data_IF_688389403257
#
_entry.id   IF_688389403257
#
_cell.length_a   1.000
_cell.length_b   1.000
_cell.length_c   1.000
_cell.angle_alpha   90.00
_cell.angle_beta   90.00
_cell.angle_gamma   90.00
#
_symmetry.space_group_name_H-M   'P 1'
#
loop_
_entity.id
_entity.type
_entity.pdbx_description
1 polymer ?
#
# COMPACT_ATOMS: atom_id res chain seq x y z
N UNK A 1 -42.53 -23.97 1.52
CA UNK A 1 -42.97 -22.80 2.20
C UNK A 1 -41.88 -21.63 1.51
N UNK A 2 -41.78 -20.88 0.43
CA UNK A 2 -40.96 -19.93 -0.15
C UNK A 2 -40.58 -18.88 0.95
N UNK A 3 -39.43 -18.54 1.65
CA UNK A 3 -39.55 -17.44 2.07
C UNK A 3 -39.25 -16.04 1.25
N UNK A 4 -40.15 -15.25 1.41
CA UNK A 4 -40.40 -14.05 0.75
C UNK A 4 -39.10 -13.67 1.39
N UNK A 5 -37.90 -12.92 0.78
CA UNK A 5 -37.41 -11.27 0.67
C UNK A 5 -37.69 -10.59 0.87
N UNK A 6 -37.81 -10.38 2.13
CA UNK A 6 -38.44 -8.49 2.31
C UNK A 6 -37.32 -7.78 2.05
N UNK A 7 -37.85 -6.99 0.64
CA UNK A 7 -37.23 -6.04 -0.36
C UNK A 7 -37.75 -4.38 0.27
N UNK A 8 -36.47 -4.04 0.93
CA UNK A 8 -36.79 -2.32 1.61
C UNK A 8 -36.68 -1.40 -0.05
N UNK A 9 -37.71 -0.95 -0.41
CA UNK A 9 -37.32 0.20 -1.07
C UNK A 9 -36.85 1.49 -0.37
N UNK A 10 -35.39 2.10 -0.88
CA UNK A 10 -35.37 3.62 -0.63
C UNK A 10 -35.29 4.38 -1.58
N UNK A 11 -36.26 5.68 -1.01
CA UNK A 11 -35.43 6.39 -2.49
C UNK A 11 -34.13 7.16 -3.23
N UNK A 12 -33.66 5.59 -4.51
CA UNK A 12 -32.59 5.78 -4.58
C UNK A 12 -32.22 4.51 -5.34
N UNK A 13 -32.70 3.08 -5.18
CA UNK A 13 -32.01 2.25 -5.69
C UNK A 13 -32.66 1.40 -5.11
N UNK A 14 -32.63 -0.28 -5.25
CA UNK A 14 -32.85 -1.63 -5.02
C UNK A 14 -31.43 -2.06 -4.38
N UNK A 15 -30.90 -1.84 -2.90
CA UNK A 15 -30.23 -2.27 -2.49
C UNK A 15 -30.30 -4.04 -2.10
N UNK A 16 -29.51 -4.82 -2.77
CA UNK A 16 -29.47 -6.57 -2.69
C UNK A 16 -29.06 -6.90 -1.89
N UNK A 17 -29.38 -7.61 -0.70
CA UNK A 17 -28.93 -7.97 0.66
C UNK A 17 -28.81 -9.69 0.55
N UNK A 18 -28.71 -9.90 -0.36
CA UNK A 18 -28.35 -11.36 -1.00
C UNK A 18 -26.54 -11.78 -0.55
N UNK A 19 -25.97 -10.48 -0.31
CA UNK A 19 -24.26 -11.05 -0.34
C UNK A 19 -23.97 -11.37 -1.65
N UNK A 20 -24.58 -11.93 -2.90
CA UNK A 20 -23.90 -12.12 -4.27
C UNK A 20 -23.71 -10.66 -4.77
N UNK A 21 -22.48 -11.00 -5.55
CA UNK A 21 -22.28 -9.90 -6.81
C UNK A 21 -22.83 -9.95 -7.63
N UNK A 22 -23.37 -8.84 -8.08
CA UNK A 22 -24.38 -9.20 -9.57
C UNK A 22 -23.88 -7.08 -10.07
N UNK A 23 -24.33 -7.02 -11.54
CA UNK A 23 -23.82 -6.08 -12.39
C UNK A 23 -22.13 -6.26 -12.84
N UNK A 24 -22.11 -7.58 -13.27
CA UNK A 24 -20.43 -7.54 -14.14
C UNK A 24 -20.32 -6.94 -15.39
N UNK A 25 -19.61 -5.84 -15.39
CA UNK A 25 -19.21 -5.18 -16.58
C UNK A 25 -18.24 -5.46 -16.75
N UNK A 26 -17.18 -6.08 -17.92
CA UNK A 26 -16.56 -6.31 -18.27
C UNK A 26 -15.55 -4.84 -18.69
N UNK A 27 -14.63 -4.77 -17.68
CA UNK A 27 -13.91 -3.87 -18.05
C UNK A 27 -12.39 -3.79 -18.72
N UNK A 28 -12.01 -4.39 -18.75
CA UNK A 28 -10.65 -5.08 -19.39
C UNK A 28 -10.71 -6.06 -19.84
N UNK A 29 -9.95 -7.12 -20.80
CA UNK A 29 -9.61 -7.96 -21.66
C UNK A 29 -8.15 -8.33 -22.40
N UNK A 30 -7.40 -8.89 -21.64
CA UNK A 30 -6.33 -9.37 -22.30
C UNK A 30 -5.99 -10.77 -22.39
N UNK A 31 -5.24 -11.55 -23.08
CA UNK A 31 -5.10 -12.79 -23.53
C UNK A 31 -4.90 -14.05 -22.12
N UNK A 32 -4.92 -13.52 -21.20
CA UNK A 32 -4.41 -14.12 -19.75
C UNK A 32 -5.40 -13.60 -18.56
N UNK A 33 -5.99 -12.72 -18.63
CA UNK A 33 -7.40 -12.30 -17.93
C UNK A 33 -8.04 -11.21 -18.04
N UNK A 34 -9.18 -11.36 -17.12
CA UNK A 34 -10.55 -10.27 -17.49
C UNK A 34 -10.50 -9.83 -16.11
N UNK A 35 -10.99 -8.40 -16.67
CA UNK A 35 -11.35 -6.91 -15.48
C UNK A 35 -12.89 -7.42 -15.60
N UNK A 36 -13.46 -7.27 -14.27
CA UNK A 36 -14.74 -7.11 -14.23
C UNK A 36 -15.49 -6.42 -13.26
N UNK A 37 -16.40 -4.84 -13.47
CA UNK A 37 -16.75 -4.37 -12.29
C UNK A 37 -17.88 -4.91 -12.09
N UNK A 38 -18.22 -5.27 -10.87
CA UNK A 38 -19.12 -5.92 -9.99
C UNK A 38 -19.76 -4.91 -8.61
N UNK A 39 -21.02 -5.06 -8.49
CA UNK A 39 -21.48 -4.65 -7.28
C UNK A 39 -22.14 -5.57 -6.42
N UNK A 40 -22.16 -5.29 -4.69
CA UNK A 40 -22.30 -5.95 -3.35
C UNK A 40 -22.76 -5.56 -2.54
N UNK A 41 -24.04 -5.76 -2.05
CA UNK A 41 -24.56 -4.57 -1.23
C UNK A 41 -24.39 -3.17 -1.72
N UNK A 42 -24.55 -2.58 -3.07
CA UNK A 42 -24.58 -1.24 -3.19
C UNK A 42 -23.26 -0.58 -3.48
N UNK A 43 -22.32 -1.03 -3.47
CA UNK A 43 -20.73 -1.02 -3.15
C UNK A 43 -19.98 -1.86 -4.63
N UNK A 44 -19.16 -0.58 -5.53
CA UNK A 44 -18.30 -1.36 -6.67
C UNK A 44 -17.19 -2.06 -6.31
N UNK A 45 -17.31 -3.56 -6.72
CA UNK A 45 -15.65 -4.16 -6.50
C UNK A 45 -14.75 -4.15 -8.01
N UNK A 46 -13.57 -4.56 -8.25
CA UNK A 46 -12.90 -5.00 -8.91
C UNK A 46 -12.93 -6.23 -9.04
N UNK A 47 -13.07 -7.17 -9.98
CA UNK A 47 -12.96 -8.68 -10.28
C UNK A 47 -11.58 -9.15 -11.19
N UNK A 48 -10.60 -9.82 -11.21
CA UNK A 48 -9.88 -10.56 -12.17
C UNK A 48 -9.82 -11.63 -11.99
N UNK A 49 -10.16 -12.19 -13.32
CA UNK A 49 -10.70 -13.58 -13.62
C UNK A 49 -9.17 -13.74 -14.74
N UNK A 50 -8.99 -15.26 -15.13
CA UNK A 50 -8.51 -15.59 -15.63
C UNK A 50 -9.08 -15.90 -17.27
N UNK A 51 -8.06 -15.73 -18.06
CA UNK A 51 -9.00 -15.03 -19.89
C UNK A 51 -9.87 -16.51 -20.42
N UNK A 52 -9.14 -17.63 -19.82
CA UNK A 52 -9.65 -19.11 -20.27
C UNK A 52 -9.66 -19.74 -18.87
N UNK A 53 -10.35 -20.61 -19.42
CA UNK A 53 -10.37 -21.97 -18.09
C UNK A 53 -9.61 -23.27 -18.13
N UNK A 54 -8.28 -22.63 -18.04
CA UNK A 54 -6.78 -23.10 -18.23
C UNK A 54 -6.18 -23.11 -16.54
N UNK A 55 -6.20 -24.05 -16.40
CA UNK A 55 -5.56 -24.59 -14.34
C UNK A 55 -4.51 -23.96 -14.89
N UNK A 56 -3.61 -23.84 -16.18
CA UNK A 56 -2.58 -22.97 -15.78
C UNK A 56 -2.38 -21.47 -15.69
N UNK A 57 -3.61 -20.66 -16.00
CA UNK A 57 -3.70 -19.63 -15.78
C UNK A 57 -4.59 -19.30 -14.86
N UNK A 58 -5.69 -20.10 -14.39
CA UNK A 58 -6.36 -20.32 -12.72
C UNK A 58 -4.82 -20.04 -12.03
N UNK A 59 -4.00 -21.28 -11.57
CA UNK A 59 -3.00 -21.08 -10.92
C UNK A 59 -2.01 -20.07 -10.57
N UNK A 60 -1.74 -19.37 -11.62
CA UNK A 60 -1.55 -18.06 -11.53
C UNK A 60 -1.84 -17.10 -10.62
N UNK A 61 -3.52 -16.79 -11.34
CA UNK A 61 -4.42 -16.02 -10.81
C UNK A 61 -4.18 -16.08 -9.37
N UNK A 62 -4.25 -17.93 -8.87
CA UNK A 62 -4.12 -17.91 -7.09
C UNK A 62 -3.46 -17.97 -6.84
N UNK A 63 -1.88 -17.40 -7.28
CA UNK A 63 -0.59 -17.39 -6.97
C UNK A 63 -0.76 -15.79 -6.56
N UNK A 64 -0.87 -14.75 -7.78
CA UNK A 64 -1.07 -13.31 -7.42
C UNK A 64 -1.78 -13.20 -6.48
N UNK A 65 -3.04 -14.01 -5.73
CA UNK A 65 -4.11 -13.51 -4.97
C UNK A 65 -3.06 -13.90 -3.62
N UNK A 66 -2.31 -15.16 -3.25
CA UNK A 66 -1.44 -15.16 -2.27
C UNK A 66 -0.32 -14.32 -1.87
N UNK A 67 0.37 -13.59 -3.16
CA UNK A 67 1.30 -12.63 -2.74
C UNK A 67 0.70 -11.26 -2.52
N UNK A 68 -0.62 -10.96 -2.91
CA UNK A 68 -1.89 -9.64 -2.74
C UNK A 68 -1.93 -9.76 -1.06
N UNK A 69 -2.38 -11.02 -0.79
CA UNK A 69 -2.86 -11.51 0.65
C UNK A 69 -2.18 -10.79 1.84
N UNK A 70 -2.41 -9.73 2.32
CA UNK A 70 -2.26 -8.61 3.45
C UNK A 70 -1.32 -8.00 3.13
N UNK A 71 -1.61 -7.42 1.59
CA UNK A 71 -1.30 -5.77 1.37
C UNK A 71 -2.00 -5.03 2.07
N UNK A 72 -1.35 -3.82 2.54
CA UNK A 72 -2.03 -2.75 3.31
C UNK A 72 -1.40 -1.40 3.14
N UNK A 73 -1.58 -0.74 1.98
CA UNK A 73 -0.84 0.34 1.81
C UNK A 73 -1.90 1.81 1.23
N UNK A 74 -2.05 2.96 1.66
CA UNK A 74 -3.44 3.82 1.06
C UNK A 74 -2.81 4.25 -0.12
N UNK A 75 -1.73 3.56 -0.94
CA UNK A 75 -1.40 3.93 -2.23
C UNK A 75 -1.43 2.67 -3.07
N UNK A 76 -1.91 1.26 -2.63
CA UNK A 76 -1.65 0.03 -3.31
C UNK A 76 -3.21 -0.18 -3.27
N UNK A 77 -3.84 -0.72 -4.41
CA UNK A 77 -5.58 -1.35 -4.33
C UNK A 77 -5.33 -2.81 -3.56
N UNK A 78 -6.38 -2.67 -2.44
CA UNK A 78 -6.47 -3.57 -1.44
C UNK A 78 -7.27 -4.77 -2.41
N UNK A 79 -6.36 -6.13 -1.94
CA UNK A 79 -7.22 -7.75 -2.40
C UNK A 79 -7.86 -8.06 -1.07
N UNK A 80 -9.26 -8.14 -1.45
CA UNK A 80 -10.43 -8.42 -0.36
C UNK A 80 -9.93 -9.88 -0.01
N UNK A 81 -10.35 -10.42 -1.07
CA UNK A 81 -10.57 -12.14 -1.46
C UNK A 81 -10.82 -13.01 -2.27
N UNK A 82 -10.44 -14.03 -2.48
CA UNK A 82 -10.79 -14.59 -3.61
C UNK A 82 -12.36 -15.74 -3.57
N UNK A 83 -12.63 -15.38 -4.61
CA UNK A 83 -13.85 -16.08 -4.87
C UNK A 83 -13.47 -17.42 -5.83
N UNK A 84 -13.77 -18.53 -5.73
CA UNK A 84 -13.46 -19.56 -6.30
C UNK A 84 -14.84 -19.88 -7.70
N UNK A 85 -16.46 -19.57 -7.01
CA UNK A 85 -17.19 -19.95 -7.99
C UNK A 85 -17.92 -18.65 -8.06
N UNK A 86 -17.67 -17.68 -9.32
CA UNK A 86 -18.70 -16.85 -9.60
C UNK A 86 -18.50 -16.95 -11.10
N UNK A 87 -19.88 -16.40 -11.72
CA UNK A 87 -20.74 -16.49 -12.87
C UNK A 87 -19.61 -15.94 -14.42
N UNK A 88 -19.07 -15.36 -13.77
CA UNK A 88 -17.30 -14.95 -14.56
C UNK A 88 -16.71 -15.85 -14.51
N UNK A 89 -16.14 -17.04 -13.55
CA UNK A 89 -15.21 -17.55 -13.07
C UNK A 89 -14.44 -17.67 -11.76
N UNK A 90 -13.40 -18.15 -11.38
CA UNK A 90 -12.67 -17.81 -10.31
C UNK A 90 -12.44 -16.76 -10.06
N UNK A 91 -12.19 -15.46 -9.21
CA UNK A 91 -11.98 -14.40 -9.42
C UNK A 91 -11.17 -13.87 -8.14
N UNK A 92 -9.88 -13.07 -8.16
CA UNK A 92 -9.40 -11.73 -7.37
C UNK A 92 -10.53 -10.95 -7.27
N UNK A 93 -10.80 -10.22 -6.09
CA UNK A 93 -11.82 -9.39 -5.22
C UNK A 93 -10.85 -8.49 -4.86
N UNK A 94 -11.00 -7.50 -5.49
CA UNK A 94 -10.10 -6.37 -4.88
C UNK A 94 -11.09 -4.99 -4.90
N UNK A 95 -10.69 -3.76 -3.73
CA UNK A 95 -11.15 -2.30 -3.91
C UNK A 95 -11.24 -1.64 -5.67
N UNK A 96 -12.94 -1.31 -5.81
CA UNK A 96 -13.13 -0.47 -6.81
C UNK A 96 -12.04 0.95 -6.80
N UNK A 97 -11.33 0.89 -7.51
CA UNK A 97 -10.66 2.25 -7.67
C UNK A 97 -11.73 3.31 -8.30
N UNK A 98 -12.09 4.30 -8.06
CA UNK A 98 -12.64 5.29 -9.28
C UNK A 98 -11.77 6.65 -9.73
N UNK A 99 -11.16 5.92 -10.62
CA UNK A 99 -9.57 7.04 -10.99
C UNK A 99 -9.60 6.80 -12.53
N UNK A 100 -8.33 7.17 -12.81
CA UNK A 100 -7.87 6.92 -14.27
C UNK A 100 -6.69 6.67 -14.04
N UNK A 101 -6.04 5.87 -15.08
CA UNK A 101 -4.55 5.72 -15.36
C UNK A 101 -3.92 7.02 -15.41
N UNK A 102 -2.25 6.88 -15.17
CA UNK A 102 -1.52 7.51 -14.90
C UNK A 102 -1.31 8.31 -16.69
N UNK A 103 -1.47 7.60 -17.27
CA UNK A 103 -1.04 8.13 -18.52
C UNK A 103 -2.44 8.56 -19.18
N UNK A 104 -3.34 8.74 -19.08
CA UNK A 104 -4.57 9.16 -19.10
C UNK A 104 -4.33 10.54 -18.32
N UNK A 105 -4.09 10.39 -17.30
CA UNK A 105 -4.37 11.67 -16.05
C UNK A 105 -3.23 12.47 -16.70
N UNK A 106 -2.11 12.19 -16.84
CA UNK A 106 -0.71 13.01 -17.50
C UNK A 106 -1.57 14.23 -18.54
N UNK A 107 -2.32 13.51 -19.79
CA UNK A 107 -2.56 14.52 -20.76
C UNK A 107 -3.43 15.23 -20.26
N UNK A 108 -3.81 15.63 -19.12
CA UNK A 108 -4.73 16.88 -18.75
C UNK A 108 -3.61 17.45 -17.63
N UNK A 109 -2.25 17.35 -18.31
CA UNK A 109 -0.92 18.16 -17.98
C UNK A 109 -1.33 19.26 -16.46
N UNK A 110 -1.22 18.45 -15.62
CA UNK A 110 -1.12 18.59 -13.98
C UNK A 110 0.16 19.14 -13.97
N UNK A 111 -0.25 20.28 -12.54
CA UNK A 111 0.82 20.94 -12.56
C UNK A 111 2.06 20.24 -11.80
N UNK A 112 3.49 21.18 -11.31
CA UNK A 112 4.85 20.26 -11.26
C UNK A 112 3.83 20.19 -9.41
N UNK A 113 3.45 20.65 -8.67
CA UNK A 113 3.41 20.19 -7.24
C UNK A 113 2.05 19.12 -7.46
N UNK A 114 1.46 19.00 -7.92
CA UNK A 114 0.49 17.49 -8.32
C UNK A 114 1.59 16.39 -8.52
N UNK A 115 2.23 16.66 -9.79
CA UNK A 115 3.16 15.58 -10.27
C UNK A 115 4.40 15.10 -9.79
N UNK A 116 5.12 16.05 -8.39
CA UNK A 116 5.61 15.86 -7.83
C UNK A 116 5.22 14.55 -6.39
N UNK A 117 3.69 15.09 -6.12
CA UNK A 117 2.66 14.30 -5.07
C UNK A 117 2.90 12.79 -5.69
N UNK A 118 2.23 12.73 -6.32
CA UNK A 118 2.00 11.74 -7.39
C UNK A 118 3.26 10.99 -7.08
N UNK A 119 4.48 11.55 -7.59
CA UNK A 119 5.76 10.70 -7.72
C UNK A 119 6.45 9.99 -6.01
N UNK A 120 5.59 10.85 -4.73
CA UNK A 120 6.19 10.64 -3.97
C UNK A 120 5.16 9.57 -3.39
N UNK A 121 3.86 9.97 -3.40
CA UNK A 121 3.31 8.96 -3.16
C UNK A 121 3.67 7.40 -4.10
N UNK A 122 3.75 7.47 -5.22
CA UNK A 122 4.41 6.20 -6.02
C UNK A 122 5.52 5.57 -5.29
N UNK A 123 6.18 6.62 -4.97
CA UNK A 123 7.61 5.87 -4.51
C UNK A 123 7.38 5.14 -2.65
N UNK A 124 6.67 5.71 -2.62
CA UNK A 124 6.18 5.35 -0.95
C UNK A 124 5.11 3.95 -0.90
N UNK A 125 4.38 4.08 -1.96
CA UNK A 125 3.75 2.74 -2.44
C UNK A 125 4.99 1.19 -2.72
N UNK A 126 5.66 1.87 -3.91
CA UNK A 126 6.72 1.13 -4.29
C UNK A 126 7.80 0.57 -2.99
N UNK A 127 8.21 1.41 -2.60
CA UNK A 127 8.71 0.68 -1.26
C UNK A 127 8.36 0.17 0.51
N UNK A 128 7.23 0.54 0.01
CA UNK A 128 6.27 -0.55 1.05
C UNK A 128 5.92 -1.83 0.40
N UNK A 129 5.65 -2.00 -0.90
CA UNK A 129 5.72 -3.49 -1.46
C UNK A 129 7.31 -4.10 -1.34
N UNK A 130 8.04 -3.26 -1.58
CA UNK A 130 10.02 -3.78 -1.53
C UNK A 130 9.93 -4.28 0.01
N UNK A 131 9.45 -3.59 0.76
CA UNK A 131 9.76 -3.94 2.37
C UNK A 131 8.84 -5.31 2.62
N UNK A 132 8.01 -5.33 1.96
CA UNK A 132 7.14 -6.86 1.86
C UNK A 132 7.98 -8.07 0.96
N UNK A 133 9.08 -7.96 0.31
CA UNK A 133 9.69 -8.63 0.11
C UNK A 133 9.76 -9.15 -1.35
N UNK A 134 8.10 -7.77 -2.18
CA UNK A 134 7.81 -8.43 -3.19
C UNK A 134 8.17 -7.56 -4.31
N UNK A 135 8.61 -7.96 -5.51
CA UNK A 135 8.92 -7.15 -6.80
C UNK A 135 7.63 -7.36 -7.80
N UNK A 136 7.41 -5.54 -7.99
CA UNK A 136 5.91 -5.20 -8.46
C UNK A 136 6.13 -6.13 -10.35
N UNK A 137 7.49 -6.19 -10.82
CA UNK A 137 8.13 -6.19 -11.99
C UNK A 137 7.10 -5.12 -13.97
N UNK A 138 5.70 -4.98 -13.43
CA UNK A 138 5.39 -4.58 -14.06
C UNK A 138 4.52 -2.90 -13.74
N UNK A 139 5.79 -2.14 -13.20
CA UNK A 139 5.43 -0.79 -13.26
C UNK A 139 5.47 0.28 -14.36
N UNK A 140 3.94 0.39 -14.44
CA UNK A 140 3.78 1.26 -16.01
C UNK A 140 2.72 2.21 -15.61
N UNK A 141 2.09 3.28 -16.70
CA UNK A 141 1.23 4.35 -16.01
C UNK A 141 -0.24 3.08 -16.23
N UNK A 142 -0.28 2.18 -16.82
CA UNK A 142 -1.06 1.73 -16.74
C UNK A 142 -2.18 0.93 -15.40
N UNK A 143 -0.86 0.59 -14.77
CA UNK A 143 -1.18 0.10 -13.64
C UNK A 143 -1.06 1.02 -12.02
N UNK A 144 -0.78 2.24 -12.32
CA UNK A 144 -0.92 3.27 -11.74
C UNK A 144 -2.14 3.70 -12.12
N UNK A 145 -3.12 4.16 -10.94
CA UNK A 145 -4.45 4.89 -11.00
C UNK A 145 -4.18 5.83 -10.05
N UNK A 146 -4.46 7.07 -10.76
CA UNK A 146 -5.08 8.32 -9.88
C UNK A 146 -6.57 8.83 -9.52
N UNK A 147 -6.79 8.30 -8.29
CA UNK A 147 -8.44 8.80 -7.49
C UNK A 147 -8.40 9.89 -8.14
N UNK A 148 -10.08 9.86 -8.64
CA UNK A 148 -10.76 11.12 -9.03
C UNK A 148 -11.05 12.30 -7.89
N UNK A 149 -11.31 12.08 -6.82
CA UNK A 149 -11.11 12.53 -5.39
C UNK A 149 -9.24 12.51 -5.08
N UNK A 150 -9.20 14.14 -5.01
CA UNK A 150 -7.52 13.97 -4.22
C UNK A 150 -6.31 13.87 -5.23
N UNK A 151 -6.67 13.44 -6.54
CA UNK A 151 -5.65 12.66 -7.27
C UNK A 151 -4.63 11.88 -6.69
N UNK A 152 -5.04 10.73 -5.48
CA UNK A 152 -4.26 10.26 -4.53
C UNK A 152 -3.96 8.81 -5.92
N UNK A 153 -2.41 8.20 -5.64
CA UNK A 153 -1.78 6.86 -6.56
C UNK A 153 -2.57 5.92 -5.98
N UNK A 154 -3.01 4.90 -6.70
CA UNK A 154 -3.27 3.51 -6.22
C UNK A 154 -2.84 2.47 -7.49
N UNK A 155 -1.34 1.88 -6.97
CA UNK A 155 -1.10 0.59 -7.55
C UNK A 155 -1.80 -0.55 -7.79
N UNK A 156 -1.94 -0.50 -8.93
CA UNK A 156 -2.96 -1.95 -9.41
C UNK A 156 -1.99 -2.79 -9.54
N UNK A 157 -2.39 -4.36 -9.73
CA UNK A 157 -2.22 -5.59 -10.44
C UNK A 157 -0.21 -6.19 -10.09
N UNK A 158 -0.15 -6.74 -9.59
CA UNK A 158 0.15 -8.35 -9.12
C UNK A 158 0.66 -9.49 -9.75
N UNK A 159 0.30 -9.21 -10.85
CA UNK A 159 0.31 -10.28 -11.96
C UNK A 159 1.69 -10.98 -12.20
N UNK A 160 2.80 -9.87 -12.08
CA UNK A 160 3.83 -10.61 -13.05
C UNK A 160 5.00 -10.24 -11.26
N UNK A 161 4.33 -10.06 -10.45
CA UNK A 161 5.83 -10.49 -9.29
C UNK A 161 6.11 -11.97 -8.75
N UNK A 162 5.05 -13.30 -9.45
CA UNK A 162 5.47 -14.31 -9.19
C UNK A 162 6.00 -15.16 -10.76
N UNK A 163 5.96 -14.53 -11.63
CA UNK A 163 6.78 -14.78 -13.25
C UNK A 163 7.52 -14.25 -13.96
N UNK A 164 8.28 -13.99 -13.97
CA UNK A 164 9.95 -13.15 -14.60
C UNK A 164 9.64 -14.14 -15.82
N UNK A 165 9.42 -15.31 -16.30
CA UNK A 165 9.41 -16.19 -17.10
C UNK A 165 8.73 -16.03 -18.51
N UNK A 166 7.39 -15.09 -18.01
CA UNK A 166 6.20 -14.96 -19.04
C UNK A 166 6.37 -13.00 -19.49
N UNK A 167 6.76 -12.72 -19.09
CA UNK A 167 6.75 -11.31 -19.57
C UNK A 167 6.90 -11.06 -20.58
N UNK A 168 7.53 -11.71 -21.51
CA UNK A 168 8.31 -11.81 -23.08
C UNK A 168 7.02 -11.87 -24.40
N UNK A 169 5.85 -12.54 -23.79
CA UNK A 169 4.76 -12.68 -24.57
C UNK A 169 3.63 -11.60 -25.19
N UNK A 170 3.85 -11.02 -23.83
CA UNK A 170 2.89 -9.72 -24.00
C UNK A 170 3.50 -8.43 -24.36
N UNK A 171 5.15 -8.66 -25.14
CA UNK A 171 5.81 -7.18 -25.65
C UNK A 171 5.20 -6.86 -26.50
N UNK A 172 4.30 -6.66 -27.68
CA UNK A 172 3.67 -6.51 -28.83
C UNK A 172 3.41 -5.13 -28.84
N UNK A 173 3.69 -3.79 -27.62
CA UNK A 173 3.29 -2.29 -27.57
C UNK A 173 3.69 -2.15 -26.52
N UNK A 174 4.00 -0.55 -26.62
CA UNK A 174 4.19 0.17 -25.32
C UNK A 174 4.64 -0.38 -24.19
N UNK A 175 4.57 -1.65 -23.49
CA UNK A 175 5.09 -1.83 -21.85
C UNK A 175 6.75 -2.28 -22.06
N UNK A 176 7.03 -2.40 -23.26
CA UNK A 176 8.96 -2.98 -23.73
C UNK A 176 9.44 -1.75 -22.68
N UNK A 177 8.91 -0.29 -22.71
CA UNK A 177 9.83 0.70 -22.66
C UNK A 177 10.18 0.59 -21.01
N UNK A 178 9.05 0.20 -19.99
CA UNK A 178 8.93 0.54 -18.57
C UNK A 178 9.67 -0.79 -18.12
N UNK A 179 10.27 -1.86 -19.05
CA UNK A 179 10.85 -2.90 -18.59
C UNK A 179 12.17 -2.75 -18.51
N UNK A 180 12.84 -3.28 -17.52
CA UNK A 180 14.33 -3.16 -17.65
C UNK A 180 15.00 -4.18 -18.23
N UNK A 181 16.05 -3.82 -18.19
CA UNK A 181 16.99 -4.66 -19.67
C UNK A 181 17.20 -6.45 -19.23
N UNK A 182 17.54 -6.78 -17.78
CA UNK A 182 17.39 -7.74 -17.44
C UNK A 182 16.17 -8.31 -17.68
N UNK A 183 14.71 -7.85 -17.32
CA UNK A 183 13.66 -8.62 -17.29
C UNK A 183 13.48 -8.29 -18.87
N UNK A 184 13.65 -7.83 -19.67
CA UNK A 184 13.72 -8.11 -21.36
C UNK A 184 14.89 -9.23 -21.44
N UNK A 185 16.19 -9.60 -20.84
CA UNK A 185 16.73 -10.28 -21.67
C UNK A 185 16.60 -11.71 -20.54
N UNK A 186 15.26 -11.70 -19.54
CA UNK A 186 15.13 -13.33 -19.14
C UNK A 186 16.12 -13.37 -17.68
N UNK A 187 16.78 -12.77 -17.26
CA UNK A 187 17.40 -12.93 -16.02
C UNK A 187 16.90 -13.82 -14.85
N UNK A 188 17.22 -14.69 -14.28
CA UNK A 188 17.30 -15.15 -13.79
C UNK A 188 17.23 -14.63 -12.31
N UNK A 189 18.22 -13.75 -11.84
CA UNK A 189 18.00 -13.11 -10.94
C UNK A 189 17.44 -11.65 -10.95
N UNK A 190 16.37 -11.56 -11.11
CA UNK A 190 15.43 -10.50 -11.34
C UNK A 190 15.52 -9.64 -9.75
N UNK A 191 15.52 -8.57 -9.39
CA UNK A 191 15.28 -7.83 -7.90
C UNK A 191 14.82 -6.51 -8.13
N UNK A 192 14.77 -6.01 -6.61
CA UNK A 192 13.76 -4.55 -6.41
C UNK A 192 14.03 -3.20 -7.76
N UNK A 193 15.62 -3.87 -8.00
CA UNK A 193 16.41 -2.22 -9.26
C UNK A 193 15.50 -2.78 -10.57
N UNK A 194 14.60 -3.58 -10.60
CA UNK A 194 14.19 -3.87 -12.28
C UNK A 194 13.16 -2.76 -12.02
N UNK A 195 12.21 -2.64 -10.60
CA UNK A 195 11.25 -1.68 -10.26
C UNK A 195 11.55 -0.23 -10.76
N UNK A 196 13.15 -0.06 -9.68
CA UNK A 196 13.79 1.39 -9.98
C UNK A 196 13.69 1.47 -10.94
N UNK A 197 14.30 0.99 -11.98
CA UNK A 197 14.49 1.32 -13.79
C UNK A 197 12.91 2.14 -14.32
N UNK A 198 12.21 1.08 -14.01
CA UNK A 198 10.37 1.47 -14.71
C UNK A 198 10.30 2.92 -13.56
N UNK A 199 10.27 2.78 -12.02
CA UNK A 199 10.38 4.33 -11.68
C UNK A 199 11.10 5.39 -12.50
N UNK A 200 12.24 4.90 -12.71
CA UNK A 200 13.13 5.85 -13.88
C UNK A 200 12.54 6.76 -14.83
N UNK A 201 11.46 5.51 -15.31
CA UNK A 201 10.88 6.39 -17.19
C UNK A 201 9.53 6.84 -16.32
N UNK A 202 8.95 6.53 -15.22
CA UNK A 202 7.86 7.07 -14.98
C UNK A 202 8.26 8.45 -14.81
N UNK A 203 9.33 8.74 -14.20
CA UNK A 203 10.43 9.76 -13.95
C UNK A 203 10.19 10.63 -14.97
N UNK A 204 10.58 10.07 -16.19
CA UNK A 204 10.59 11.11 -17.52
C UNK A 204 9.30 11.29 -18.26
N UNK A 205 8.45 10.70 -18.03
CA UNK A 205 6.77 10.51 -18.25
C UNK A 205 6.00 12.12 -17.28
N UNK A 206 6.51 12.14 -15.97
CA UNK A 206 6.17 12.80 -14.74
C UNK A 206 6.63 14.42 -15.13
N UNK A 207 8.07 14.09 -15.07
CA UNK A 207 9.08 15.47 -15.07
C UNK A 207 9.65 16.09 -16.51
N UNK A 208 9.66 15.19 -17.31
CA UNK A 208 10.70 15.56 -18.83
C UNK A 208 12.04 15.45 -18.64
N UNK A 209 12.61 16.89 -19.03
CA UNK A 209 13.61 16.76 -18.56
C UNK A 209 14.46 17.03 -17.35
N UNK A 210 13.57 17.32 -16.26
CA UNK A 210 14.06 17.68 -15.13
C UNK A 210 14.22 16.07 -14.33
N UNK A 211 15.17 16.50 -13.33
CA UNK A 211 15.67 15.29 -12.17
C UNK A 211 16.67 14.42 -13.37
N UNK A 212 17.21 14.80 -14.43
CA UNK A 212 18.14 14.04 -15.06
C UNK A 212 19.13 13.14 -14.18
N UNK A 213 19.39 13.48 -13.08
CA UNK A 213 20.79 13.07 -12.33
C UNK A 213 20.33 11.73 -11.65
N UNK A 214 18.99 11.64 -11.04
CA UNK A 214 18.06 10.42 -10.33
C UNK A 214 17.64 9.66 -11.20
N UNK A 215 16.91 10.40 -12.60
CA UNK A 215 16.53 9.26 -13.59
C UNK A 215 17.92 8.66 -14.22
N UNK A 216 19.03 8.91 -14.69
CA UNK A 216 19.96 8.86 -15.25
C UNK A 216 20.44 7.64 -14.36
N UNK A 217 20.75 7.60 -12.88
CA UNK A 217 21.18 6.30 -12.47
C UNK A 217 19.92 5.26 -12.10
N UNK A 218 18.55 5.95 -11.88
CA UNK A 218 17.38 4.65 -12.11
C UNK A 218 17.75 3.70 -13.24
N UNK A 219 17.83 4.39 -14.02
CA UNK A 219 17.72 3.88 -15.44
C UNK A 219 19.16 3.35 -16.56
N UNK A 220 19.83 3.27 -15.55
CA UNK A 220 21.34 2.65 -15.64
C UNK A 220 21.21 1.77 -16.06
N UNK A 221 21.90 1.35 -17.53
CA UNK A 221 21.99 -0.47 -17.61
C UNK A 221 22.50 -1.58 -16.97
N UNK A 222 23.18 -0.83 -16.67
CA UNK A 222 24.26 -1.89 -15.27
C UNK A 222 23.38 -2.03 -13.66
N UNK A 223 22.98 -2.66 -13.58
CA UNK A 223 22.16 -3.01 -12.65
C UNK A 223 22.87 -2.27 -10.80
N UNK A 224 23.74 -2.56 -11.22
CA UNK A 224 25.17 -2.42 -9.70
C UNK A 224 24.90 -0.68 -9.40
N UNK A 225 24.83 0.06 -10.60
CA UNK A 225 24.41 1.42 -10.63
C UNK A 225 23.05 2.34 -9.65
N UNK A 226 22.44 0.87 -10.12
CA UNK A 226 21.38 2.11 -10.13
C UNK A 226 20.69 2.14 -8.44
N UNK A 227 19.61 2.68 -7.92
CA UNK A 227 19.61 2.66 -6.21
C UNK A 227 18.97 1.31 -6.00
N UNK A 228 19.16 0.72 -4.78
CA UNK A 228 19.14 -0.73 -4.39
C UNK A 228 17.86 -1.20 -4.09
N UNK A 229 17.03 -0.32 -3.75
CA UNK A 229 15.25 -0.17 -3.96
C UNK A 229 14.92 1.19 -4.19
N UNK A 230 12.82 1.12 -4.08
CA UNK A 230 12.40 2.01 -4.14
C UNK A 230 13.05 3.42 -2.53
N UNK A 231 13.17 2.75 -1.53
CA UNK A 231 13.48 3.68 -0.28
C UNK A 231 14.74 4.15 -0.19
N UNK A 232 15.87 3.78 -0.87
CA UNK A 232 16.59 4.29 -1.48
C UNK A 232 16.95 5.58 -2.50
N UNK A 233 16.09 5.27 -3.50
CA UNK A 233 15.53 6.21 -4.13
C UNK A 233 14.30 7.66 -3.68
N UNK A 234 13.71 6.88 -2.57
CA UNK A 234 13.21 7.96 -2.03
C UNK A 234 13.83 9.03 -1.38
N UNK A 235 15.10 8.25 -0.62
CA UNK A 235 15.65 9.27 0.46
C UNK A 235 16.56 10.63 -0.69
N UNK A 236 16.76 9.55 -1.57
CA UNK A 236 17.63 10.55 -2.85
C UNK A 236 16.24 11.70 -3.38
N UNK A 237 15.32 10.93 -3.74
CA UNK A 237 14.44 12.13 -3.88
C UNK A 237 14.18 13.05 -3.22
N UNK A 238 13.95 12.64 -2.05
CA UNK A 238 13.60 13.79 -0.51
C UNK A 238 14.60 14.51 -0.61
N UNK A 239 16.13 14.53 -0.38
CA UNK A 239 17.01 15.07 0.11
C UNK A 239 17.13 16.05 -1.11
N UNK A 240 16.69 15.94 -2.23
CA UNK A 240 16.96 17.16 -3.63
C UNK A 240 15.63 17.91 -3.61
N UNK A 241 14.67 17.66 -2.60
CA UNK A 241 13.74 18.26 -2.62
C UNK A 241 14.14 19.19 -1.64
N UNK A 242 14.07 19.09 -0.27
CA UNK A 242 15.17 19.87 0.67
C UNK A 242 15.90 20.84 0.39
N UNK A 243 16.87 20.27 -0.57
CA UNK A 243 18.09 21.36 -1.17
C UNK A 243 17.63 22.70 -2.02
N UNK A 244 16.57 22.00 -2.47
CA UNK A 244 15.81 23.03 -4.10
C UNK A 244 15.15 24.02 -2.84
N UNK A 245 14.50 23.82 -1.54
CA UNK A 245 13.50 24.56 -1.01
C UNK A 245 14.69 25.65 -0.23
N UNK A 246 15.61 24.51 0.02
CA UNK A 246 16.91 25.50 1.48
C UNK A 246 17.76 26.41 0.25
N UNK A 247 17.78 26.41 -0.74
CA UNK A 247 18.11 27.18 -1.55
C UNK A 247 17.43 28.48 -1.97
N UNK A 248 16.41 28.14 -2.44
CA UNK A 248 15.71 29.12 -2.35
C UNK A 248 15.39 30.02 -1.54
N UNK A 249 15.40 29.31 -0.07
CA UNK A 249 15.16 29.92 1.07
C UNK A 249 16.54 31.25 1.09
N UNK A 250 17.82 30.60 1.27
CA UNK A 250 18.78 31.45 1.25
C UNK A 250 19.23 32.45 0.18
N UNK A 251 18.45 32.61 -0.79
CA UNK A 251 18.21 33.26 -2.23
C UNK A 251 17.74 34.33 -1.13
N UNK A 252 16.23 34.14 -0.78
CA UNK A 252 15.48 34.98 -0.24
C UNK A 252 15.58 35.60 1.00
N UNK A 253 16.31 35.06 2.03
CA UNK A 253 17.09 35.80 2.58
C UNK A 253 18.52 36.80 2.19
N UNK A 254 19.39 36.34 0.84
CA UNK A 254 20.29 37.07 0.79
C UNK A 254 19.46 38.11 0.31
N UNK A 255 18.59 38.42 -0.72
CA UNK A 255 17.67 39.31 -0.79
C UNK A 255 17.29 40.38 -0.03
N UNK A 256 16.57 39.74 0.70
CA UNK A 256 15.82 40.83 1.81
C UNK A 256 17.04 41.57 2.61
N UNK A 257 18.35 40.49 2.84
CA UNK A 257 19.11 41.31 3.59
C UNK A 257 20.20 42.31 2.45
N UNK A 258 20.17 41.87 1.18
CA UNK A 258 20.80 42.93 0.13
C UNK A 258 19.87 44.06 0.20
N UNK A 259 18.59 44.12 0.12
CA UNK A 259 17.78 45.10 0.14
C UNK A 259 18.10 46.10 1.60
N UNK A 260 18.25 45.64 2.99
CA UNK A 260 18.56 46.13 3.91
C UNK A 260 19.47 46.86 3.90
N UNK A 261 20.68 46.07 3.48
CA UNK A 261 22.02 46.52 3.79
C UNK A 261 22.40 48.23 2.80
N UNK A 262 21.11 47.54 1.64
CA UNK A 262 20.90 48.72 0.78
C UNK A 262 20.31 50.38 1.24
N UNK A 263 19.34 49.73 1.96
CA UNK A 263 18.42 50.91 2.38
C UNK A 263 19.37 51.65 4.02
N UNK A 264 19.98 50.33 4.67
CA UNK A 264 21.13 51.16 5.68
C UNK A 264 22.53 51.88 5.09
N UNK A 265 22.97 51.55 3.73
CA UNK A 265 23.84 52.12 3.68
C UNK A 265 24.14 53.87 2.92
N UNK A 266 22.61 54.32 3.44
CA UNK A 266 22.65 56.05 3.25
C UNK A 266 22.61 56.67 3.91
N UNK A 267 23.10 56.30 5.61
CA UNK A 267 23.44 56.79 6.41
C UNK A 267 24.58 56.24 7.36
N UNK A 268 25.53 57.04 7.72
CA UNK A 268 27.04 57.17 8.30
C UNK A 268 27.22 56.59 9.12
N UNK A 269 25.74 56.91 10.13
CA UNK A 269 26.05 56.22 11.61
C UNK A 269 25.72 54.88 11.61
N UNK A 270 25.00 54.29 10.19
CA UNK A 270 24.37 52.74 10.70
C UNK A 270 25.16 51.57 10.06
N UNK A 271 26.56 52.00 9.61
CA UNK A 271 27.59 50.79 9.28
C UNK A 271 28.21 50.43 10.62
N UNK A 272 28.08 50.67 11.72
CA UNK A 272 28.46 49.94 12.96
C UNK A 272 27.21 48.88 13.41
N UNK A 273 26.35 49.29 13.33
CA UNK A 273 25.12 48.53 13.51
C UNK A 273 24.44 47.26 12.96
N UNK A 274 25.30 47.54 11.26
CA UNK A 274 25.03 47.10 9.92
C UNK A 274 26.09 45.29 10.35
N UNK A 275 27.31 45.88 10.99
CA UNK A 275 28.68 44.95 10.85
C UNK A 275 28.33 43.89 12.27
N UNK A 276 27.50 44.64 13.31
CA UNK A 276 26.80 44.00 14.42
C UNK A 276 25.58 43.55 14.09
N UNK A 277 24.76 43.58 13.21
CA UNK A 277 23.85 43.04 13.34
C UNK A 277 23.82 41.66 12.08
N UNK A 278 25.07 42.06 11.50
CA UNK A 278 25.71 40.97 9.79
C UNK A 278 26.06 39.33 10.71
N UNK A 279 26.73 40.03 12.18
CA UNK A 279 27.24 38.82 13.02
C UNK A 279 26.67 38.15 13.57
N UNK A 280 25.83 38.89 14.29
CA UNK A 280 24.07 38.40 14.93
C UNK A 280 23.27 37.22 14.01
N UNK A 281 23.36 37.81 12.56
CA UNK A 281 22.46 36.89 11.54
C UNK A 281 23.24 35.51 11.51
N UNK A 282 24.74 35.72 10.92
CA UNK A 282 25.34 34.53 10.38
C UNK A 282 25.70 34.13 12.29
N UNK A 283 25.27 34.31 13.20
CA UNK A 283 25.69 33.43 13.97
C UNK A 283 23.87 32.94 14.73
N UNK A 284 22.90 33.15 14.25
CA UNK A 284 22.00 33.05 13.93
C UNK A 284 21.65 32.39 13.26
N UNK A 285 21.94 32.18 11.97
CA UNK A 285 22.23 31.25 11.16
C UNK A 285 22.84 29.79 11.46
N UNK A 286 24.02 30.26 11.86
CA UNK A 286 24.55 28.45 12.61
C UNK A 286 23.71 27.83 13.40
N UNK A 287 23.50 28.59 14.47
CA UNK A 287 22.30 28.20 16.02
C UNK A 287 21.03 27.70 14.98
N UNK A 288 20.62 28.31 13.84
CA UNK A 288 19.59 27.35 13.54
C UNK A 288 19.53 26.02 12.57
N UNK A 289 20.92 26.48 11.93
CA UNK A 289 21.62 24.86 11.67
C UNK A 289 21.68 23.84 12.05
N UNK A 290 22.65 24.24 13.18
CA UNK A 290 22.57 23.27 14.55
C UNK A 290 21.42 22.31 15.03
N UNK A 291 20.04 23.42 15.70
CA UNK A 291 18.93 23.17 15.52
C UNK A 291 18.14 21.90 14.57
N UNK A 292 18.09 22.88 13.62
CA UNK A 292 17.71 22.20 12.33
C UNK A 292 18.45 20.36 12.06
N UNK A 293 19.52 20.57 12.67
CA UNK A 293 20.26 19.35 12.45
C UNK A 293 20.46 18.47 13.13
N UNK A 294 19.98 18.94 14.92
CA UNK A 294 19.39 18.46 15.73
C UNK A 294 18.23 17.73 15.82
N UNK A 295 16.93 18.80 15.41
CA UNK A 295 15.85 18.07 15.20
C UNK A 295 16.09 16.76 13.91
N UNK A 296 16.50 17.40 13.24
CA UNK A 296 16.69 16.12 11.97
C UNK A 296 17.52 15.17 12.55
N UNK A 297 18.42 14.65 13.62
CA UNK A 297 18.85 13.61 14.19
C UNK A 297 17.52 13.02 15.11
N UNK A 298 17.21 13.85 15.84
CA UNK A 298 15.79 14.04 16.94
C UNK A 298 14.99 12.94 16.03
N UNK A 299 14.22 13.81 15.11
CA UNK A 299 13.48 12.81 13.96
C UNK A 299 14.03 11.34 13.82
N UNK A 300 14.26 11.50 12.90
CA UNK A 300 15.56 10.10 12.33
C UNK A 300 15.32 8.87 13.46
N UNK A 301 16.19 9.26 14.79
CA UNK A 301 16.54 8.65 16.30
C UNK A 301 14.64 8.18 16.95
N UNK A 302 13.53 9.07 16.71
CA UNK A 302 12.76 8.63 16.40
C UNK A 302 11.70 7.85 15.76
N UNK A 303 11.68 7.98 14.38
CA UNK A 303 11.68 7.33 13.79
C UNK A 303 12.12 5.94 13.57
N UNK A 304 13.28 5.62 13.79
CA UNK A 304 13.86 4.25 14.13
C UNK A 304 12.92 3.67 15.63
N UNK A 305 13.02 4.68 16.60
CA UNK A 305 12.07 4.50 17.35
C UNK A 305 10.27 3.80 17.41
N UNK A 306 10.17 4.41 16.44
CA UNK A 306 8.62 4.09 16.29
C UNK A 306 8.28 3.06 15.32
N UNK A 307 9.52 2.62 14.26
CA UNK A 307 9.66 1.69 13.50
C UNK A 307 9.91 -0.08 14.41
N UNK A 308 10.47 0.32 14.98
CA UNK A 308 11.35 -0.77 16.13
C UNK A 308 9.94 -1.28 17.04
N UNK A 309 8.95 -0.34 17.73
CA UNK A 309 8.28 -0.45 18.60
C UNK A 309 6.89 -1.02 17.50
N UNK A 310 6.80 0.03 16.65
CA UNK A 310 5.37 -1.19 15.54
C UNK A 310 5.85 -2.26 15.35
N UNK A 311 7.13 -2.72 14.45
CA UNK A 311 7.37 -4.33 14.38
C UNK A 311 7.51 -4.79 15.59
N UNK A 312 7.70 -4.84 16.78
CA UNK A 312 7.12 -5.66 17.31
C UNK A 312 5.77 -5.49 18.20
N UNK A 313 4.75 -4.52 18.13
CA UNK A 313 3.53 -4.69 18.27
C UNK A 313 3.13 -5.46 17.31
N UNK A 314 3.23 -5.57 16.03
CA UNK A 314 3.02 -5.95 15.20
C UNK A 314 3.37 -7.76 15.15
N UNK A 315 3.92 -8.15 15.71
CA UNK A 315 4.95 -9.61 15.83
C UNK A 315 3.70 -10.09 16.83
N UNK A 316 3.63 -9.54 17.67
CA UNK A 316 3.12 -10.10 19.25
C UNK A 316 1.35 -9.86 19.11
N UNK A 317 1.19 -9.06 18.58
CA UNK A 317 -0.58 -9.01 17.80
C UNK A 317 -0.72 -10.33 16.93
N UNK A 318 0.23 -10.64 16.36
CA UNK A 318 -0.16 -11.55 14.76
C UNK A 318 -0.05 -12.58 15.94
N UNK A 319 1.07 -13.01 16.67
CA UNK A 319 1.15 -14.04 17.29
C UNK A 319 0.10 -14.37 18.39
N UNK A 320 -0.70 -13.12 19.05
CA UNK A 320 -1.89 -13.69 19.39
C UNK A 320 -3.16 -14.07 18.67
N UNK A 321 -3.50 -12.60 17.81
CA UNK A 321 -4.61 -13.15 16.95
C UNK A 321 -4.52 -14.79 16.48
N UNK A 322 -3.29 -15.78 15.81
CA UNK A 322 -2.90 -16.73 15.32
C UNK A 322 -3.28 -17.92 16.38
N UNK A 323 -2.95 -17.75 17.72
CA UNK A 323 -3.32 -17.89 19.47
C UNK A 323 -5.06 -18.23 19.55
N UNK A 324 -5.33 -16.84 19.26
CA UNK A 324 -7.14 -16.79 19.30
C UNK A 324 -7.75 -17.41 18.07
N UNK A 325 -7.38 -17.08 17.18
CA UNK A 325 -7.76 -17.91 15.97
C UNK A 325 -7.93 -19.39 16.00
N UNK A 326 -6.59 -19.96 16.34
CA UNK A 326 -6.80 -21.11 16.72
C UNK A 326 -7.56 -21.72 17.49
N UNK A 327 -7.72 -20.94 19.40
CA UNK A 327 -8.68 -21.47 19.95
C UNK A 327 -9.71 -21.15 19.80
N UNK A 328 -10.49 -20.64 18.65
CA UNK A 328 -12.01 -20.36 18.42
C UNK A 328 -11.92 -21.19 17.06
N UNK A 329 -11.25 -21.91 16.19
CA UNK A 329 -10.92 -22.90 15.39
C UNK A 329 -11.55 -24.28 16.23
N UNK A 330 -10.63 -24.37 17.37
CA UNK A 330 -10.92 -25.53 17.98
C UNK A 330 -12.04 -25.60 19.08
N UNK A 331 -12.45 -25.18 19.26
CA UNK A 331 -14.05 -24.68 19.97
C UNK A 331 -15.18 -25.19 19.16
N UNK A 332 -15.66 -26.47 20.46
CA UNK A 332 -17.03 -26.68 19.50
C UNK A 332 -18.50 -25.86 20.15
N UNK A 333 -18.76 -24.92 21.09
CA UNK A 333 -19.40 -24.22 22.08
C UNK A 333 -19.05 -22.72 21.45
N UNK A 334 -20.19 -22.44 21.21
CA UNK A 334 -20.56 -20.36 21.29
C UNK A 334 -19.78 -19.45 21.91
N UNK A 335 -20.01 -20.08 23.50
CA UNK A 335 -19.93 -19.28 24.92
C UNK A 335 -18.25 -19.00 25.18
N UNK A 336 -17.71 -20.20 24.01
CA UNK A 336 -16.52 -19.68 24.78
C UNK A 336 -15.61 -19.22 22.94
N UNK A 337 -16.47 -18.91 22.10
CA UNK A 337 -15.99 -18.26 21.17
C UNK A 337 -15.89 -16.54 21.11
N UNK A 338 -16.31 -16.14 22.18
CA UNK A 338 -17.00 -14.59 22.11
C UNK A 338 -15.68 -14.64 23.69
N UNK A 339 -15.34 -15.27 24.40
CA UNK A 339 -14.38 -15.66 25.54
C UNK A 339 -12.63 -15.32 24.74
N UNK A 340 -12.65 -15.97 23.58
CA UNK A 340 -11.72 -15.76 23.48
C UNK A 340 -10.93 -14.21 22.58
N UNK A 341 -12.26 -14.00 21.76
CA UNK A 341 -12.16 -12.46 21.64
C UNK A 341 -12.08 -11.18 22.57
N UNK A 342 -12.59 -11.60 23.91
CA UNK A 342 -12.51 -10.57 25.07
C UNK A 342 -11.33 -11.28 25.16
N UNK A 343 -10.56 -12.49 25.57
CA UNK A 343 -9.54 -12.32 25.62
C UNK A 343 -7.94 -12.10 24.73
N UNK A 344 -8.35 -12.32 23.52
CA UNK A 344 -7.15 -11.09 22.83
C UNK A 344 -7.55 -9.65 22.92
N UNK A 345 -8.77 -8.93 23.30
CA UNK A 345 -8.96 -7.30 23.47
C UNK A 345 -7.49 -7.40 24.83
N UNK A 346 -7.85 -8.13 25.90
CA UNK A 346 -7.45 -8.12 27.08
C UNK A 346 -5.50 -8.13 26.71
N UNK A 347 -5.02 -9.06 26.05
CA UNK A 347 -3.91 -9.35 25.60
C UNK A 347 -3.29 -8.27 24.66
N UNK A 348 -4.06 -7.77 24.09
CA UNK A 348 -3.48 -7.03 23.13
C UNK A 348 -3.44 -5.48 23.64
N UNK A 349 -4.15 -4.80 24.72
CA UNK A 349 -4.34 -3.85 25.52
C UNK A 349 -3.35 -3.97 26.76
N UNK A 350 -2.48 -4.87 26.77
CA UNK A 350 -1.20 -5.06 27.79
C UNK A 350 0.04 -5.23 27.12
N UNK A 351 0.06 -5.60 25.43
CA UNK A 351 1.19 -5.39 24.69
C UNK A 351 1.25 -3.93 24.22
N UNK A 352 -0.01 -3.48 24.03
CA UNK A 352 0.31 -1.77 23.32
C UNK A 352 0.41 -0.90 24.72
N UNK A 353 -0.16 -1.04 25.99
CA UNK A 353 0.15 -0.26 27.07
C UNK A 353 1.81 -0.07 27.67
N UNK A 354 2.42 -1.59 27.22
CA UNK A 354 3.73 -1.57 27.47
C UNK A 354 5.09 -0.89 26.25
N UNK A 355 4.21 -1.10 25.09
CA UNK A 355 4.83 -0.41 23.74
C UNK A 355 4.32 1.12 24.16
N UNK A 356 3.62 1.69 24.49
CA UNK A 356 3.59 3.29 24.78
C UNK A 356 4.06 3.64 25.71
N UNK A 357 3.62 3.22 27.06
CA UNK A 357 4.63 3.64 28.05
C UNK A 357 6.39 3.92 27.42
N UNK A 358 6.96 3.50 26.59
CA UNK A 358 8.24 3.32 26.69
C UNK A 358 8.57 4.60 25.58
N UNK A 359 7.29 5.26 24.91
CA UNK A 359 7.22 6.32 24.18
C UNK A 359 6.87 7.63 25.08
N UNK A 360 7.75 8.96 23.90
CA UNK A 360 7.22 10.45 24.25
C UNK A 360 5.85 10.29 23.84
N UNK A 361 4.79 11.39 23.87
CA UNK A 361 3.49 11.64 23.70
C UNK A 361 3.45 11.83 22.29
N UNK A 362 3.98 12.13 21.41
CA UNK A 362 4.52 12.34 19.71
C UNK A 362 4.80 11.07 19.77
N UNK A 363 5.79 10.40 19.93
CA UNK A 363 5.68 9.28 19.51
C UNK A 363 4.81 8.25 19.57
N UNK A 364 4.40 8.33 20.97
CA UNK A 364 2.79 7.54 21.05
C UNK A 364 1.97 7.73 19.93
N UNK A 365 1.20 8.62 20.05
CA UNK A 365 0.48 9.13 19.14
C UNK A 365 0.85 8.41 17.35
N UNK A 366 1.66 8.87 17.14
CA UNK A 366 2.38 8.26 15.74
C UNK A 366 1.94 6.72 15.84
N UNK A 367 2.63 6.10 16.71
CA UNK A 367 2.43 4.51 16.90
C UNK A 367 1.14 4.18 16.60
N UNK A 368 0.01 4.99 17.57
CA UNK A 368 -1.41 4.77 17.77
C UNK A 368 -1.82 4.74 16.38
N UNK A 369 -1.26 5.68 15.84
CA UNK A 369 -2.07 6.06 13.96
C UNK A 369 -2.11 4.67 13.12
N UNK A 370 -0.57 4.26 13.69
CA UNK A 370 -0.36 2.90 12.33
C UNK A 370 -1.14 1.71 13.27
N UNK A 371 -0.77 1.35 14.48
CA UNK A 371 -0.73 -0.10 15.06
C UNK A 371 -2.33 -0.17 15.62
N UNK A 372 -3.37 0.85 16.28
CA UNK A 372 -4.68 0.75 16.22
C UNK A 372 -5.71 0.60 14.76
N UNK A 373 -5.03 0.92 14.00
CA UNK A 373 -6.45 0.17 13.13
C UNK A 373 -6.28 -1.12 12.20
N UNK A 374 -5.03 -1.93 12.22
CA UNK A 374 -4.27 -2.74 12.58
C UNK A 374 -4.71 -3.85 13.53
N UNK A 375 -5.13 -3.34 14.68
CA UNK A 375 -5.47 -4.15 15.86
C UNK A 375 -7.18 -3.97 15.52
N UNK A 376 -7.88 -3.37 15.34
CA UNK A 376 -9.37 -2.86 15.09
C UNK A 376 -9.78 -4.11 14.12
N UNK A 377 -8.76 -4.01 13.10
CA UNK A 377 -9.13 -4.92 11.51
C UNK A 377 -9.06 -6.51 12.14
N UNK A 378 -7.96 -6.78 12.95
CA UNK A 378 -7.67 -8.49 13.72
C UNK A 378 -8.65 -9.02 14.48
N UNK A 379 -9.38 -7.53 15.26
CA UNK A 379 -10.52 -7.75 16.08
C UNK A 379 -11.38 -8.17 15.23
N UNK A 380 -12.24 -7.66 14.50
CA UNK A 380 -13.13 -7.67 13.57
C UNK A 380 -12.87 -9.04 12.93
N UNK A 381 -11.81 -9.62 12.39
CA UNK A 381 -11.64 -10.44 12.02
C UNK A 381 -12.22 -11.84 12.70
N UNK A 382 -11.23 -12.07 13.79
CA UNK A 382 -11.89 -12.79 15.37
C UNK A 382 -13.16 -12.86 15.76
N UNK A 383 -13.98 -11.36 15.75
CA UNK A 383 -15.46 -11.46 15.90
C UNK A 383 -16.32 -12.20 14.33
N UNK A 384 -15.93 -11.85 13.32
CA UNK A 384 -16.46 -12.78 12.20
C UNK A 384 -16.36 -13.84 12.80
N UNK A 385 -15.34 -14.82 12.58
CA UNK A 385 -15.43 -16.00 12.65
C UNK A 385 -15.93 -16.70 13.87
N UNK A 386 -15.84 -16.01 14.95
CA UNK A 386 -16.95 -16.56 16.32
C UNK A 386 -18.40 -16.19 15.56
N UNK A 387 -18.45 -15.46 15.35
CA UNK A 387 -20.12 -15.28 14.65
C UNK A 387 -20.56 -16.76 13.50
N UNK A 388 -19.58 -16.37 12.60
CA UNK A 388 -19.89 -17.82 11.75
C UNK A 388 -19.85 -19.04 12.00
N UNK A 389 -19.53 -19.33 13.18
CA UNK A 389 -19.52 -20.60 13.75
C UNK A 389 -21.03 -20.79 14.58
N UNK A 390 -21.74 -19.74 15.08
CA UNK A 390 -22.81 -19.66 15.48
C UNK A 390 -24.14 -20.10 15.23
N UNK A 391 -24.19 -20.13 13.21
CA UNK A 391 -25.35 -20.78 13.19
C UNK A 391 -25.12 -22.47 13.08
N UNK A 392 -23.99 -22.56 12.52
CA UNK A 392 -23.72 -24.33 12.74
C UNK A 392 -23.84 -25.09 13.78
N UNK A 393 -24.08 -24.34 15.19
CA UNK A 393 -24.64 -24.94 16.11
C UNK A 393 -25.67 -25.00 16.42
N UNK A 394 -26.82 -23.61 16.16
CA UNK A 394 -28.18 -23.55 16.41
C UNK A 394 -28.62 -24.49 15.46
N UNK A 395 -28.45 -25.57 14.23
CA UNK A 395 -29.04 -26.10 13.31
C UNK A 395 -28.73 -27.50 13.09
N UNK A 396 -28.32 -28.16 14.56
CA UNK A 396 -28.85 -29.42 14.82
C UNK A 396 -27.88 -30.44 14.18
N UNK A 397 -27.68 -31.47 15.09
CA UNK A 397 -27.31 -33.00 14.75
C UNK A 397 -26.96 -33.71 13.54
N UNK A 398 -26.86 -33.23 12.35
CA UNK A 398 -25.90 -33.33 11.19
C UNK A 398 -24.30 -32.93 11.41
N UNK A 399 -24.28 -31.95 11.80
CA UNK A 399 -23.14 -30.71 12.04
C UNK A 399 -21.61 -31.65 12.40
N UNK A 400 -21.28 -32.80 13.22
CA UNK A 400 -20.52 -33.07 13.56
C UNK A 400 -19.48 -33.38 12.31
N UNK A 401 -20.33 -34.03 11.23
CA UNK A 401 -19.20 -34.16 9.49
C UNK A 401 -19.19 -33.15 8.90
N UNK A 402 -19.83 -31.69 8.83
CA UNK A 402 -19.64 -30.56 8.31
C UNK A 402 -18.31 -30.07 8.90
N UNK A 403 -18.80 -29.27 10.35
CA UNK A 403 -17.91 -29.15 11.66
C UNK A 403 -16.38 -29.76 10.72
N UNK A 404 -16.21 -31.35 10.87
CA UNK A 404 -15.07 -31.87 10.89
C UNK A 404 -14.13 -31.56 9.58
N UNK A 405 -15.68 -30.97 8.53
CA UNK A 405 -14.29 -30.59 7.03
C UNK A 405 -14.22 -29.44 7.07
N UNK A 406 -15.00 -28.43 8.09
CA UNK A 406 -14.80 -26.79 7.45
C UNK A 406 -13.22 -26.71 8.56
N UNK A 407 -13.11 -27.27 9.86
CA UNK A 407 -11.77 -27.78 10.62
C UNK A 407 -11.02 -28.16 9.78
N UNK A 408 -10.72 -29.18 8.87
CA UNK A 408 -9.77 -29.32 8.35
C UNK A 408 -9.59 -28.63 7.06
N UNK A 409 -10.27 -27.56 6.61
CA UNK A 409 -10.22 -26.44 5.58
C UNK A 409 -9.30 -25.66 6.68
N UNK A 410 -9.79 -25.41 7.46
CA UNK A 410 -9.20 -24.20 8.43
C UNK A 410 -7.53 -24.33 9.22
N UNK A 411 -7.32 -26.10 9.20
CA UNK A 411 -5.97 -26.79 9.99
C UNK A 411 -5.08 -26.59 8.68
N UNK A 412 -5.27 -26.44 7.06
CA UNK A 412 -4.50 -26.56 6.33
C UNK A 412 -4.30 -27.79 5.09
N UNK A 413 -5.45 -28.94 6.11
CA UNK A 413 -5.14 -30.76 5.47
C UNK A 413 -6.18 -30.66 4.80
N UNK A 414 -5.80 -31.59 3.66
CA UNK A 414 -6.94 -31.85 3.23
C UNK A 414 -8.05 -32.53 3.23
N UNK A 415 -9.58 -32.19 2.27
CA UNK A 415 -11.07 -32.64 2.70
C UNK A 415 -10.84 -33.91 2.54
N UNK A 416 -11.76 -34.12 4.20
CA UNK A 416 -11.97 -35.45 4.45
C UNK A 416 -12.97 -35.70 3.09
N UNK A 417 -13.00 -37.31 2.28
CA UNK A 417 -13.72 -37.61 1.39
C UNK A 417 -14.74 -38.11 1.59
N UNK A 418 -15.78 -37.83 1.78
CA UNK A 418 -17.20 -38.40 2.08
C UNK A 418 -17.03 -39.74 1.71
N UNK A 419 -17.35 -40.70 2.87
CA UNK A 419 -17.35 -41.83 2.46
C UNK A 419 -19.32 -41.88 2.10
N UNK A 420 -19.90 -42.55 1.14
CA UNK A 420 -21.20 -43.04 0.84
C UNK A 420 -21.33 -43.70 2.18
#
# INVERSE_FOLDING_TARGET
MSEESEIFEMPGGRIDYSGAYTDFVLMHSTSRSRLYRAVRGGKYFMLKTAATADGMQEASLRREYELSLGMQHQHVATVLTYEPSLPVGPAIVMEYVDGTDLRRFLSTNPDAATRRRIFSQLLDAVAYIHRSGIIHNDLKPENILITRINNDVKIIDFGYSADAAHYLTRTLGGTRRYASPELLERADDIDSRSDVYSLGVIMADLFGGNYQRIRRRCMSDERSRRYRNAEYLQTAWSRRNWRRRAALAAVAVAAVSGVFVWTLGRTSDMRQAVDEASVRVESLASRLDSVAEAERIAAERRRATVDSVVGQCRSSVDAEFERSRRAISAEIYCDFAERHVAAFDASVRQITDAAYAALDVTSTAEVRRIVDPEIAEKRAALASLARSLQPMIEENTSCEEEFLYYKSLLRGGKPFRRWR
#
